data_IF_472279096228
#
_entry.id   IF_472279096228
#
_cell.length_a   1.000
_cell.length_b   1.000
_cell.length_c   1.000
_cell.angle_alpha   90.00
_cell.angle_beta   90.00
_cell.angle_gamma   90.00
#
_symmetry.space_group_name_H-M   'P 1'
#
loop_
_entity.id
_entity.type
_entity.pdbx_description
1 polymer ?
#
# COMPACT_ATOMS: atom_id res chain seq x y z
N UNK A 1 -23.11 -19.93 -12.40
CA UNK A 1 -22.34 -19.70 -11.19
C UNK A 1 -22.78 -17.36 -11.14
N UNK A 2 -23.66 -17.71 -9.96
CA UNK A 2 -23.84 -16.10 -10.20
C UNK A 2 -22.69 -15.11 -9.29
N UNK A 3 -22.38 -14.41 -10.06
CA UNK A 3 -21.03 -13.65 -9.66
C UNK A 3 -21.64 -12.61 -8.71
N UNK A 4 -21.25 -12.66 -7.09
CA UNK A 4 -22.00 -11.98 -6.18
C UNK A 4 -21.48 -11.10 -6.56
N UNK A 5 -21.87 -9.92 -6.52
CA UNK A 5 -21.60 -8.13 -6.52
C UNK A 5 -20.98 -7.60 -5.75
N UNK A 6 -21.47 -8.20 -4.20
CA UNK A 6 -20.99 -7.82 -3.42
C UNK A 6 -19.64 -7.78 -2.72
N UNK A 7 -18.85 -6.68 -3.28
CA UNK A 7 -17.26 -6.84 -2.50
C UNK A 7 -17.38 -6.92 -1.27
N UNK A 8 -16.34 -8.03 -0.69
CA UNK A 8 -16.17 -8.85 0.68
C UNK A 8 -16.05 -7.17 1.42
N UNK A 9 -16.43 -7.20 2.70
CA UNK A 9 -16.34 -5.97 4.08
C UNK A 9 -14.88 -6.92 4.52
N UNK A 10 -13.78 -5.75 4.23
CA UNK A 10 -12.73 -5.84 4.95
C UNK A 10 -12.39 -4.77 6.29
N UNK A 11 -11.24 -4.96 7.29
CA UNK A 11 -11.39 -3.97 8.36
C UNK A 11 -10.79 -3.15 8.31
N UNK A 12 -9.67 -3.52 7.21
CA UNK A 12 -8.34 -1.85 6.44
C UNK A 12 -8.94 -2.06 5.23
N UNK A 13 -9.39 -0.82 4.98
CA UNK A 13 -9.10 0.25 3.11
C UNK A 13 -8.51 1.47 3.43
N UNK A 14 -7.07 1.30 3.88
CA UNK A 14 -6.87 3.23 3.80
C UNK A 14 -6.07 3.44 2.79
N UNK A 15 -5.97 4.52 2.02
CA UNK A 15 -4.88 5.06 1.24
C UNK A 15 -3.56 5.81 1.70
N UNK A 16 -2.64 5.24 2.17
CA UNK A 16 -1.72 6.23 2.43
C UNK A 16 -0.38 6.79 1.35
N UNK A 17 0.04 7.86 2.39
CA UNK A 17 0.56 8.83 1.19
C UNK A 17 2.30 8.40 1.65
N UNK A 18 2.88 7.52 1.37
CA UNK A 18 4.55 7.23 1.67
C UNK A 18 5.36 8.68 1.61
N UNK A 19 6.30 9.14 2.42
CA UNK A 19 7.02 10.64 2.28
C UNK A 19 8.06 10.01 1.49
N UNK A 20 8.46 11.45 0.16
CA UNK A 20 9.86 11.14 -0.22
C UNK A 20 10.71 11.28 0.23
N UNK A 21 11.49 10.59 0.79
CA UNK A 21 12.32 10.77 2.11
C UNK A 21 13.15 9.36 1.52
N UNK A 22 14.62 9.47 1.07
CA UNK A 22 15.51 8.63 1.29
C UNK A 22 15.74 7.55 2.48
N UNK A 23 16.22 6.38 2.49
CA UNK A 23 16.10 5.56 3.45
C UNK A 23 17.05 4.74 2.97
N UNK A 24 18.07 3.87 4.21
CA UNK A 24 18.66 3.38 4.01
C UNK A 24 18.25 1.44 4.11
N UNK A 25 18.60 0.20 3.24
CA UNK A 25 17.94 -0.85 4.07
C UNK A 25 19.32 -1.76 3.51
N UNK A 26 18.67 -2.86 4.40
CA UNK A 26 20.35 -4.42 4.32
C UNK A 26 20.22 -4.24 3.17
N UNK A 27 21.38 -5.02 2.41
CA UNK A 27 21.59 -5.78 1.69
C UNK A 27 20.95 -7.22 2.23
N UNK A 28 20.26 -8.56 1.26
CA UNK A 28 20.39 -9.67 1.65
C UNK A 28 21.61 -10.70 1.43
N UNK A 29 22.17 -10.08 1.21
CA UNK A 29 23.69 -11.37 0.62
C UNK A 29 24.57 -10.83 1.92
N UNK A 30 24.91 -9.71 2.58
CA UNK A 30 25.37 -8.94 3.64
C UNK A 30 24.24 -7.91 4.51
N UNK A 31 23.79 -8.34 5.86
CA UNK A 31 22.89 -7.19 6.32
C UNK A 31 23.86 -6.06 6.94
N UNK A 32 25.16 -6.47 7.03
CA UNK A 32 26.36 -5.11 7.93
C UNK A 32 26.17 -4.25 6.64
N UNK A 33 26.25 -4.00 5.18
CA UNK A 33 26.11 -3.70 3.55
C UNK A 33 24.65 -2.76 3.97
N UNK A 34 24.66 -1.58 3.58
CA UNK A 34 23.48 -1.18 3.01
C UNK A 34 22.90 -0.24 1.93
N UNK A 35 22.02 -0.50 1.31
CA UNK A 35 21.85 0.66 0.42
C UNK A 35 21.02 1.37 0.26
N UNK A 36 21.18 3.10 0.31
CA UNK A 36 20.11 3.67 0.06
C UNK A 36 19.32 3.86 -0.81
N UNK A 37 18.24 3.56 -0.47
CA UNK A 37 16.77 3.94 -1.52
C UNK A 37 16.27 5.09 -1.52
N UNK A 38 16.85 5.71 -2.73
CA UNK A 38 16.38 7.20 -3.54
C UNK A 38 14.50 7.20 -3.25
N UNK A 39 13.79 8.53 -3.51
CA UNK A 39 12.42 8.58 -3.71
C UNK A 39 12.42 8.73 -5.48
N UNK A 40 11.33 8.47 -6.06
CA UNK A 40 11.33 9.05 -7.16
C UNK A 40 11.45 10.12 -7.29
N UNK A 41 12.13 10.51 -8.81
CA UNK A 41 12.60 11.51 -9.09
C UNK A 41 12.34 12.06 -10.56
N UNK A 42 11.83 11.28 -11.35
CA UNK A 42 11.60 11.14 -12.90
C UNK A 42 10.51 12.03 -13.57
N UNK A 43 10.96 13.39 -13.97
CA UNK A 43 9.71 14.14 -14.58
C UNK A 43 9.70 15.36 -13.54
N UNK A 44 9.24 14.88 -12.29
CA UNK A 44 8.41 15.63 -11.58
C UNK A 44 8.91 15.72 -9.91
N UNK A 45 10.21 15.47 -9.87
CA UNK A 45 11.10 15.27 -8.80
C UNK A 45 10.16 14.98 -7.65
N UNK A 46 10.98 15.20 -6.20
CA UNK A 46 10.69 13.65 -4.72
C UNK A 46 9.15 13.91 -4.70
N UNK A 47 7.99 13.31 -5.15
CA UNK A 47 7.05 13.49 -4.48
C UNK A 47 6.25 12.18 -3.75
N UNK A 48 5.08 12.09 -2.53
CA UNK A 48 4.71 11.09 -1.91
C UNK A 48 4.28 10.27 -3.04
N UNK A 49 4.16 9.07 -2.75
CA UNK A 49 4.09 7.79 -3.46
C UNK A 49 2.67 7.13 -2.54
N UNK A 50 1.94 7.05 -3.43
CA UNK A 50 0.67 6.69 -3.05
C UNK A 50 0.15 4.87 -2.71
N UNK A 51 -0.16 4.66 -1.70
CA UNK A 51 -0.30 3.25 -1.70
C UNK A 51 -1.91 2.70 -0.99
N UNK A 52 -2.57 2.09 -1.33
CA UNK A 52 -3.85 1.32 -0.83
C UNK A 52 -3.42 -0.02 0.11
N UNK A 53 -3.80 0.19 1.57
CA UNK A 53 -3.31 -1.09 2.68
C UNK A 53 -4.57 -1.52 2.49
N UNK A 54 -5.14 -2.67 2.02
CA UNK A 54 -6.43 -3.69 2.01
C UNK A 54 -5.99 -5.06 3.11
N UNK A 55 -6.64 -5.51 4.20
CA UNK A 55 -6.46 -6.04 5.17
C UNK A 55 -7.79 -6.87 5.51
N UNK A 56 -8.81 -8.29 5.39
CA UNK A 56 -9.61 -8.41 5.67
C UNK A 56 -10.05 -8.13 7.36
N UNK A 57 -8.42 -8.64 7.95
CA UNK A 57 -8.76 -8.43 9.68
C UNK A 57 -7.82 -7.35 10.07
N UNK A 58 -8.22 -6.64 11.01
CA UNK A 58 -7.10 -5.53 11.70
C UNK A 58 -6.37 -6.13 11.94
N UNK A 59 -4.80 -5.86 11.33
CA UNK A 59 -3.42 -6.86 12.77
C UNK A 59 -2.93 -5.73 13.45
N UNK A 60 -2.22 -6.30 14.31
CA UNK A 60 -0.89 -5.73 14.74
C UNK A 60 -0.38 -4.77 13.83
N UNK A 61 -0.03 -3.34 14.91
CA UNK A 61 0.42 -2.46 14.11
C UNK A 61 -0.73 -1.59 12.69
N UNK A 62 -1.26 -2.36 12.30
CA UNK A 62 -2.07 -1.45 11.38
C UNK A 62 -3.25 -0.08 11.81
N UNK A 63 -3.06 -0.11 13.05
CA UNK A 63 -4.15 0.84 13.93
C UNK A 63 -2.64 1.97 14.75
N UNK A 64 -1.99 1.90 14.74
CA UNK A 64 -0.58 2.55 15.07
C UNK A 64 -0.79 3.99 14.72
N UNK A 65 0.02 4.92 15.71
CA UNK A 65 0.14 6.38 15.18
C UNK A 65 1.04 6.19 13.77
N UNK A 66 1.89 5.34 13.79
CA UNK A 66 2.68 5.72 12.71
C UNK A 66 2.64 5.35 11.34
N UNK A 67 1.36 4.55 11.00
CA UNK A 67 1.26 3.94 9.86
C UNK A 67 -0.70 4.79 9.46
N UNK A 68 -1.09 5.78 11.16
CA UNK A 68 -2.69 6.45 11.05
C UNK A 68 -1.75 8.10 10.57
N UNK A 69 -0.44 8.65 11.04
CA UNK A 69 -0.07 9.70 10.09
C UNK A 69 0.38 9.61 8.28
N UNK A 70 0.24 8.53 8.35
CA UNK A 70 0.54 8.61 6.82
C UNK A 70 -0.86 8.15 5.79
N UNK A 71 -1.81 7.96 6.87
CA UNK A 71 -3.34 8.07 6.31
C UNK A 71 -3.26 9.41 5.36
N UNK A 72 -3.94 9.39 4.18
CA UNK A 72 -4.50 10.72 3.35
C UNK A 72 -6.07 10.67 3.76
N UNK A 73 -5.98 11.84 4.15
CA UNK A 73 -8.11 12.19 4.27
C UNK A 73 -8.36 11.73 3.76
N UNK A 74 -9.17 10.90 3.88
CA UNK A 74 -10.13 10.65 2.19
C UNK A 74 -11.93 11.41 3.22
N UNK A 75 -11.89 12.47 3.01
CA UNK A 75 -13.39 12.77 3.49
C UNK A 75 -13.72 13.02 5.05
N UNK A 76 -14.79 13.14 5.46
CA UNK A 76 -14.96 14.04 6.93
C UNK A 76 -15.16 12.30 7.63
N UNK A 77 -13.67 12.60 8.70
CA UNK A 77 -14.09 11.13 9.64
C UNK A 77 -15.16 11.14 10.34
N UNK A 78 -16.28 10.36 10.02
CA UNK A 78 -17.32 9.56 10.83
C UNK A 78 -16.63 8.67 12.11
N UNK A 79 -17.63 9.01 12.80
CA UNK A 79 -17.00 8.44 14.21
C UNK A 79 -17.83 7.69 13.97
N UNK A 80 -16.76 5.99 13.72
CA UNK A 80 -17.10 4.86 13.73
C UNK A 80 -17.14 4.48 15.42
N UNK A 81 -18.25 4.93 16.20
CA UNK A 81 -18.20 3.72 17.62
C UNK A 81 -18.57 1.99 17.45
N UNK A 82 -17.47 1.71 16.64
CA UNK A 82 -17.75 0.28 16.47
C UNK A 82 -16.86 -0.25 17.40
N UNK A 83 -16.98 -1.48 18.30
CA UNK A 83 -16.02 -1.94 19.09
C UNK A 83 -14.73 -2.15 18.46
N UNK A 84 -13.66 -2.22 19.22
CA UNK A 84 -12.30 -2.45 18.61
C UNK A 84 -12.01 -3.85 17.84
N UNK A 85 -12.57 -4.04 16.88
CA UNK A 85 -11.86 -5.32 17.09
C UNK A 85 -10.68 -5.92 17.44
N UNK A 86 -10.89 -7.26 17.98
CA UNK A 86 -9.78 -8.29 18.22
C UNK A 86 -8.50 -8.06 17.11
N UNK A 87 -7.03 -7.90 17.26
CA UNK A 87 -6.06 -7.68 16.51
C UNK A 87 -5.78 -8.96 16.33
N UNK A 88 -5.57 -9.47 15.06
CA UNK A 88 -4.86 -10.25 14.34
C UNK A 88 -3.53 -10.45 14.63
N UNK A 89 -2.40 -11.32 14.85
CA UNK A 89 -1.01 -11.43 14.44
C UNK A 89 -0.71 -10.63 13.78
N UNK A 90 0.67 -10.13 13.64
CA UNK A 90 0.94 -9.37 12.26
C UNK A 90 1.18 -10.67 11.09
N UNK A 91 0.82 -10.34 10.01
CA UNK A 91 1.23 -10.88 8.80
C UNK A 91 2.51 -11.67 8.59
N UNK A 92 2.58 -12.85 8.27
CA UNK A 92 3.73 -13.34 7.69
C UNK A 92 4.42 -13.23 6.31
N UNK A 93 3.12 -12.11 5.57
CA UNK A 93 3.20 -12.35 3.79
C UNK A 93 2.40 -11.53 3.85
N UNK A 94 2.74 -10.20 2.26
CA UNK A 94 2.25 -9.32 2.03
C UNK A 94 2.05 -9.58 0.48
N UNK A 95 1.18 -9.55 -0.03
CA UNK A 95 0.81 -9.13 -1.60
C UNK A 95 1.40 -7.63 -2.12
N UNK A 96 1.98 -7.49 -2.88
CA UNK A 96 2.39 -6.47 -3.31
C UNK A 96 1.55 -5.86 -4.57
N UNK A 97 0.54 -5.19 -4.97
CA UNK A 97 -0.19 -5.29 -6.41
C UNK A 97 0.58 -4.06 -6.86
N UNK A 98 0.81 -4.29 -8.21
CA UNK A 98 0.82 -3.18 -8.79
C UNK A 98 -0.14 -2.90 -10.21
N UNK A 99 -1.12 -2.13 -10.30
CA UNK A 99 -2.64 -2.21 -11.19
C UNK A 99 -2.05 -2.17 -12.53
N UNK A 100 -3.04 -3.03 -13.55
CA UNK A 100 -3.39 -2.75 -14.60
C UNK A 100 -3.92 -1.26 -15.04
N UNK A 101 -3.89 -1.32 -16.75
CA UNK A 101 -4.19 0.00 -17.38
C UNK A 101 -3.24 0.81 -18.00
N UNK A 102 -2.11 -0.02 -18.75
CA UNK A 102 -1.09 0.31 -19.61
C UNK A 102 -0.13 1.89 -18.82
N UNK A 103 0.17 1.77 -17.68
CA UNK A 103 0.53 2.82 -16.80
C UNK A 103 0.04 4.42 -17.52
N UNK A 104 -0.98 4.25 -17.81
CA UNK A 104 -2.16 5.43 -18.61
C UNK A 104 -3.20 5.32 -17.64
N UNK A 105 -3.74 4.78 -17.01
CA UNK A 105 -4.75 4.63 -17.06
C UNK A 105 -5.15 3.67 -14.91
N UNK A 106 -6.13 3.52 -14.51
CA UNK A 106 -7.11 3.28 -13.95
C UNK A 106 -6.05 3.36 -12.42
N UNK A 107 -6.75 3.07 -11.05
CA UNK A 107 -6.27 3.01 -9.50
C UNK A 107 -6.42 1.62 -8.79
N UNK A 108 -5.50 1.92 -7.58
CA UNK A 108 -5.96 1.03 -6.81
C UNK A 108 -7.47 0.64 -6.63
N UNK A 109 -8.19 1.99 -6.16
CA UNK A 109 -10.02 1.97 -5.73
C UNK A 109 -10.67 1.43 -7.04
N UNK A 110 -10.07 1.68 -8.19
CA UNK A 110 -10.78 0.46 -9.10
C UNK A 110 -10.62 -0.82 -9.12
N UNK A 111 -9.48 -1.46 -8.52
CA UNK A 111 -9.50 -2.43 -8.43
C UNK A 111 -9.33 -3.35 -6.90
N UNK A 112 -10.08 -2.56 -5.94
CA UNK A 112 -11.23 -3.09 -4.83
C UNK A 112 -11.47 -4.00 -4.28
N UNK A 113 -12.92 -4.40 -5.45
CA UNK A 113 -13.97 -4.90 -5.18
C UNK A 113 -13.16 -6.32 -4.98
N UNK A 114 -12.17 -7.12 -6.24
CA UNK A 114 -11.67 -8.41 -6.22
C UNK A 114 -10.50 -8.00 -5.50
N UNK A 115 -9.74 -7.01 -4.77
CA UNK A 115 -8.44 -6.96 -3.85
C UNK A 115 -9.00 -7.42 -2.60
N UNK A 116 -10.40 -6.94 -1.88
CA UNK A 116 -10.79 -7.60 -0.83
C UNK A 116 -11.07 -8.73 -0.62
N UNK A 117 -11.33 -9.73 -2.07
CA UNK A 117 -11.90 -10.84 -1.90
C UNK A 117 -10.85 -11.63 -1.58
N UNK A 118 -9.65 -10.99 -2.61
CA UNK A 118 -8.34 -12.08 -1.90
C UNK A 118 -7.46 -12.23 -0.49
N UNK A 119 -7.89 -10.43 -0.49
CA UNK A 119 -7.49 -10.55 1.17
C UNK A 119 -8.29 -11.22 2.33
N UNK A 120 -9.13 -11.62 2.14
CA UNK A 120 -10.19 -12.68 2.44
C UNK A 120 -10.18 -14.11 2.43
N UNK A 121 -9.71 -14.20 1.08
CA UNK A 121 -9.43 -15.52 0.67
C UNK A 121 -8.07 -15.76 1.11
N UNK A 122 -7.15 -15.48 1.34
CA UNK A 122 -5.54 -15.44 1.42
C UNK A 122 -5.66 -15.25 3.04
N UNK A 123 -6.16 -14.69 3.46
CA UNK A 123 -5.86 -14.00 4.81
C UNK A 123 -4.51 -13.32 4.79
N UNK A 124 -4.37 -12.19 3.73
CA UNK A 124 -2.88 -11.80 3.72
C UNK A 124 -3.47 -10.40 3.24
N UNK A 125 -2.44 -9.03 3.83
CA UNK A 125 -3.08 -7.90 3.54
C UNK A 125 -2.31 -7.90 2.23
N UNK A 126 -2.82 -6.40 1.75
CA UNK A 126 -2.59 -6.46 0.24
C UNK A 126 -2.17 -4.97 0.33
N UNK A 127 -0.59 -4.86 -0.05
CA UNK A 127 -0.80 -3.55 -0.04
C UNK A 127 -0.84 -2.83 -1.90
N UNK A 128 -1.76 -2.20 -2.46
CA UNK A 128 -1.56 -1.69 -3.81
C UNK A 128 -0.97 -0.21 -3.98
N UNK A 129 0.16 -0.45 -5.23
CA UNK A 129 0.47 1.10 -5.56
C UNK A 129 -0.13 2.00 -6.68
N UNK A 130 -0.57 3.04 -5.94
CA UNK A 130 -0.97 3.89 -7.17
C UNK A 130 0.06 4.87 -7.61
N UNK A 131 0.72 4.13 -8.49
CA UNK A 131 1.60 5.06 -9.50
C UNK A 131 0.96 5.96 -10.34
N UNK A 132 1.79 7.55 -10.55
CA UNK A 132 1.38 8.24 -11.35
C UNK A 132 1.68 7.57 -12.71
N UNK A 133 0.77 8.09 -13.29
CA UNK A 133 0.01 7.69 -15.17
C UNK A 133 0.82 8.69 -15.94
N UNK A 134 1.09 7.88 -16.95
CA UNK A 134 1.60 8.74 -18.53
C UNK A 134 -0.05 9.17 -19.14
N UNK A 135 0.06 10.20 -19.64
CA UNK A 135 1.10 10.90 -20.44
C UNK A 135 2.22 12.60 -19.27
N UNK A 136 1.04 12.20 -18.01
CA UNK A 136 1.45 13.22 -17.01
C UNK A 136 2.69 12.80 -16.12
N UNK A 137 3.23 11.70 -16.35
CA UNK A 137 3.96 11.62 -15.87
C UNK A 137 4.44 9.86 -16.38
N UNK A 138 5.57 10.00 -17.58
CA UNK A 138 5.86 9.25 -18.47
C UNK A 138 7.28 8.27 -17.68
N UNK A 139 7.57 7.29 -18.67
CA UNK A 139 8.59 6.21 -17.95
C UNK A 139 9.77 7.47 -17.93
N UNK A 140 10.61 6.84 -16.45
CA UNK A 140 10.56 5.91 -16.36
C UNK A 140 9.58 5.90 -14.90
N UNK A 141 9.11 6.78 -13.98
CA UNK A 141 7.97 7.39 -13.00
C UNK A 141 7.50 6.36 -12.23
N UNK A 142 6.23 5.90 -13.13
CA UNK A 142 5.62 4.88 -11.94
C UNK A 142 6.33 3.72 -11.38
N UNK A 143 7.39 3.25 -12.61
CA UNK A 143 8.64 1.69 -12.07
C UNK A 143 9.58 2.31 -10.59
N UNK A 144 9.88 4.26 -10.84
CA UNK A 144 10.78 4.40 -9.60
C UNK A 144 9.81 3.85 -8.04
N UNK A 145 8.06 4.97 -8.48
CA UNK A 145 7.51 4.79 -7.49
C UNK A 145 6.83 3.19 -6.95
N UNK A 146 6.82 2.41 -8.05
CA UNK A 146 6.98 0.91 -7.59
C UNK A 146 8.00 0.21 -6.87
N UNK A 147 9.20 0.47 -7.26
CA UNK A 147 10.18 0.08 -6.39
C UNK A 147 10.43 0.79 -5.04
N UNK A 148 10.32 2.08 -4.88
CA UNK A 148 10.17 2.77 -3.73
C UNK A 148 8.71 1.86 -3.24
N UNK A 149 8.09 2.13 -2.91
CA UNK A 149 7.10 1.39 -2.63
C UNK A 149 7.30 0.03 -1.71
N UNK A 150 7.35 -0.81 -3.04
CA UNK A 150 7.96 -2.00 -2.61
C UNK A 150 9.55 -1.97 -1.51
N UNK A 151 10.32 -1.44 -1.60
CA UNK A 151 11.45 -0.90 -0.40
C UNK A 151 10.84 -0.57 1.11
N UNK A 152 9.83 0.30 0.54
CA UNK A 152 9.53 1.09 1.78
C UNK A 152 8.44 -0.28 2.16
N UNK A 153 7.59 -0.95 2.01
CA UNK A 153 7.26 -1.73 2.54
C UNK A 153 7.91 -3.34 2.78
N UNK A 154 9.03 -3.26 2.84
CA UNK A 154 9.76 -4.43 3.47
C UNK A 154 10.52 -3.90 4.51
N UNK A 155 10.58 -2.57 4.51
CA UNK A 155 11.66 -1.99 5.95
C UNK A 155 9.84 -1.66 6.92
N UNK A 156 9.11 -1.52 6.90
CA UNK A 156 8.16 -1.11 7.61
C UNK A 156 7.09 -2.41 7.32
N UNK A 157 7.85 -3.85 7.30
CA UNK A 157 6.63 -4.96 7.16
C UNK A 157 6.06 -4.85 8.89
N UNK A 158 6.14 -4.10 10.13
CA UNK A 158 5.46 -4.58 11.59
C UNK A 158 4.28 -3.71 11.06
N UNK A 159 3.96 -2.59 10.19
CA UNK A 159 2.81 -1.63 9.81
C UNK A 159 1.74 -2.37 8.96
N UNK A 160 2.13 -3.62 8.35
CA UNK A 160 1.15 -3.97 7.13
C UNK A 160 0.59 -5.45 7.40
#
# INVERSE_FOLDING_TARGET
SLANMASATVRVSRLLSLPPKAFEMPLTADPKLTVTISPPLAHTGPGPVLVRLISYDLREGQDSEELSSLVRSEGPRGLELRPRPQQAPRSRSLVVHIHGGGFVAQTSKSHEPYLKSWAQELGVPILSIDYSLAPEAPFPRALEECFYAYCWAVKHCGLL
#
